data_IF_810085131559
#
_entry.id   IF_810085131559
#
_cell.length_a   1.000
_cell.length_b   1.000
_cell.length_c   1.000
_cell.angle_alpha   90.00
_cell.angle_beta   90.00
_cell.angle_gamma   90.00
#
_symmetry.space_group_name_H-M   'P 1'
#
loop_
_entity.id
_entity.type
_entity.pdbx_description
1 polymer ?
#
# COMPACT_ATOMS: atom_id res chain seq x y z
N UNK A 1 -2.13 -6.14 6.69
CA UNK A 1 -3.29 -5.05 6.18
C UNK A 1 -2.52 -3.33 5.79
N UNK A 2 -1.99 -3.06 7.37
CA UNK A 2 -2.00 -1.44 7.14
C UNK A 2 -0.65 -1.20 6.25
N UNK A 3 0.29 -1.85 6.01
CA UNK A 3 1.65 -1.70 5.36
C UNK A 3 1.24 -2.13 3.63
N UNK A 4 0.41 -2.25 3.26
CA UNK A 4 -0.03 -2.82 2.28
C UNK A 4 -0.88 -1.64 1.55
N UNK A 5 -1.68 -1.41 2.49
CA UNK A 5 -2.65 -0.43 1.83
C UNK A 5 -1.76 0.66 1.97
N UNK A 6 -1.27 1.40 3.04
CA UNK A 6 -0.26 2.37 3.16
C UNK A 6 0.74 2.34 1.81
N UNK A 7 1.18 1.22 1.43
CA UNK A 7 2.12 1.62 -0.01
C UNK A 7 1.46 2.11 -0.94
N UNK A 8 -0.11 1.56 -1.14
CA UNK A 8 -0.63 1.53 -1.79
C UNK A 8 -1.44 3.10 -2.33
N UNK A 9 -1.25 3.85 -0.94
CA UNK A 9 -1.94 4.96 -0.71
C UNK A 9 -0.28 6.17 -1.35
N UNK A 10 0.78 5.84 -0.89
CA UNK A 10 1.77 6.26 -1.01
C UNK A 10 2.38 5.96 -2.29
N UNK A 11 2.10 5.11 -2.95
CA UNK A 11 2.36 5.11 -4.46
C UNK A 11 1.02 5.71 -5.42
N UNK A 12 0.41 6.19 -5.80
CA UNK A 12 -0.56 6.38 -6.03
C UNK A 12 -0.16 8.20 -6.80
N UNK A 13 -0.47 8.13 -8.07
CA UNK A 13 -0.81 9.30 -8.95
C UNK A 13 -0.89 10.52 -8.16
N UNK A 14 -2.15 10.46 -7.43
CA UNK A 14 -2.03 11.68 -6.60
C UNK A 14 -1.31 12.34 -6.21
N UNK A 15 -0.36 11.63 -5.19
CA UNK A 15 0.15 11.52 -4.09
C UNK A 15 1.89 12.27 -5.03
N UNK A 16 2.00 11.71 -5.87
CA UNK A 16 3.08 11.83 -6.72
C UNK A 16 2.90 13.85 -7.17
N UNK A 17 1.54 13.76 -7.36
CA UNK A 17 1.46 15.26 -8.07
C UNK A 17 1.08 16.20 -6.87
N UNK A 18 0.95 16.12 -5.81
CA UNK A 18 0.81 16.54 -4.12
C UNK A 18 2.08 17.01 -4.19
N UNK A 19 2.95 15.60 -4.02
CA UNK A 19 4.37 16.09 -3.72
C UNK A 19 5.23 17.35 -5.01
N UNK A 20 4.83 16.89 -6.38
CA UNK A 20 5.71 17.78 -7.23
C UNK A 20 4.66 18.77 -7.69
N UNK A 21 3.85 18.73 -8.43
CA UNK A 21 2.86 19.47 -8.49
C UNK A 21 2.64 21.19 -8.64
N UNK A 22 3.61 21.49 -7.97
CA UNK A 22 3.13 23.23 -7.32
C UNK A 22 4.71 23.74 -7.17
N UNK A 23 5.77 22.92 -7.85
CA UNK A 23 7.19 23.18 -8.08
C UNK A 23 7.46 22.92 -9.79
N UNK A 24 7.54 24.00 -10.31
CA UNK A 24 8.36 23.80 -12.03
C UNK A 24 10.03 23.70 -11.64
N UNK A 25 10.49 24.37 -10.09
CA UNK A 25 11.56 23.57 -9.20
C UNK A 25 11.98 22.94 -8.40
N UNK A 26 12.62 21.77 -8.93
CA UNK A 26 13.24 21.10 -7.71
C UNK A 26 14.57 21.24 -7.08
N UNK A 27 15.44 22.17 -7.68
CA UNK A 27 16.40 22.56 -7.51
C UNK A 27 16.47 23.51 -6.41
N UNK A 28 17.03 23.03 -5.11
CA UNK A 28 17.18 23.83 -3.78
C UNK A 28 16.36 22.95 -2.99
N UNK A 29 15.84 22.13 -2.82
CA UNK A 29 14.76 21.54 -2.17
C UNK A 29 15.31 19.79 -2.21
N UNK A 30 15.98 19.49 -1.51
CA UNK A 30 17.13 17.67 -1.28
C UNK A 30 15.66 17.15 -0.68
N UNK A 31 14.85 17.30 0.17
CA UNK A 31 13.95 16.34 1.17
C UNK A 31 12.78 16.11 -0.11
N UNK A 32 12.47 17.33 -0.80
CA UNK A 32 11.22 16.94 -1.71
C UNK A 32 11.60 16.21 -2.74
N UNK A 33 12.73 16.87 -3.03
CA UNK A 33 13.32 15.53 -4.40
C UNK A 33 13.55 14.04 -4.04
N UNK A 34 13.93 13.52 -3.02
CA UNK A 34 14.06 12.59 -2.27
C UNK A 34 12.35 11.86 -1.99
N UNK A 35 11.92 12.49 -1.90
CA UNK A 35 9.92 12.27 -1.68
C UNK A 35 9.54 12.40 -3.06
N UNK A 36 9.61 12.67 -3.49
CA UNK A 36 9.31 12.49 -5.43
C UNK A 36 9.73 11.65 -5.80
N UNK A 37 10.91 10.87 -5.48
CA UNK A 37 11.93 9.66 -6.40
C UNK A 37 11.24 8.25 -5.42
N UNK A 38 11.42 8.23 -3.92
CA UNK A 38 10.53 7.50 -3.26
C UNK A 38 9.21 7.58 -3.96
N UNK A 39 8.08 8.15 -4.02
CA UNK A 39 6.94 8.03 -4.60
C UNK A 39 7.10 7.39 -5.77
N UNK A 40 7.83 8.09 -7.08
CA UNK A 40 7.77 7.63 -7.73
C UNK A 40 8.37 6.20 -8.40
N UNK A 41 9.26 5.42 -7.19
CA UNK A 41 10.07 4.29 -7.27
C UNK A 41 8.55 3.58 -6.74
N UNK A 42 8.08 3.63 -5.73
CA UNK A 42 6.47 3.11 -5.19
C UNK A 42 5.50 3.18 -6.29
N UNK A 43 5.04 4.02 -6.61
CA UNK A 43 4.46 4.34 -8.23
C UNK A 43 5.04 3.12 -9.20
N UNK A 44 5.89 2.78 -9.50
CA UNK A 44 6.67 1.39 -10.54
C UNK A 44 5.63 0.09 -9.55
N UNK A 45 5.41 0.16 -8.39
CA UNK A 45 5.31 -1.41 -7.42
C UNK A 45 3.91 -0.99 -7.71
N UNK A 46 2.86 0.12 -7.84
CA UNK A 46 1.48 0.38 -7.50
C UNK A 46 0.13 -0.74 -7.75
N UNK A 47 0.41 -1.71 -9.00
CA UNK A 47 -0.06 -2.55 -9.23
C UNK A 47 0.04 -3.30 -8.32
N UNK A 48 1.27 -3.83 -8.04
CA UNK A 48 1.93 -5.25 -7.32
C UNK A 48 1.14 -4.70 -5.52
N UNK A 49 0.84 -3.60 -5.32
CA UNK A 49 0.43 -3.42 -4.32
C UNK A 49 -0.86 -3.46 -4.24
N UNK A 50 -1.87 -3.26 -4.88
CA UNK A 50 -2.89 -3.42 -5.05
C UNK A 50 -3.82 -4.55 -5.57
N UNK A 51 -2.97 -5.99 -5.77
CA UNK A 51 -2.83 -7.03 -6.52
C UNK A 51 -2.35 -8.05 -5.23
N UNK A 52 -1.60 -7.65 -4.30
CA UNK A 52 -0.84 -7.93 -2.85
C UNK A 52 -2.26 -7.65 -1.99
N UNK A 53 -2.45 -6.56 -1.57
CA UNK A 53 -4.00 -5.89 -1.08
C UNK A 53 -5.06 -6.53 -0.98
N UNK A 54 -5.64 -7.19 -2.03
CA UNK A 54 -6.34 -8.26 -3.13
C UNK A 54 -6.29 -9.38 -2.64
N UNK A 55 -5.13 -10.12 -2.57
CA UNK A 55 -4.83 -11.48 -2.45
C UNK A 55 -5.02 -11.43 -0.81
N UNK A 56 -4.38 -10.56 -0.04
CA UNK A 56 -4.29 -10.55 1.50
C UNK A 56 -6.09 -10.52 2.27
N UNK A 57 -6.57 -9.67 1.05
CA UNK A 57 -8.27 -9.34 1.54
C UNK A 57 -9.10 -10.71 1.73
N UNK A 58 -8.38 -11.50 0.37
CA UNK A 58 -9.53 -12.71 0.51
C UNK A 58 -9.26 -13.59 0.50
N UNK A 59 -7.91 -13.76 1.15
CA UNK A 59 -7.21 -14.85 2.17
C UNK A 59 -7.58 -14.67 3.37
N UNK A 60 -7.52 -12.90 3.69
CA UNK A 60 -9.08 -13.06 5.19
C UNK A 60 -9.83 -13.46 5.26
N UNK A 61 -10.84 -13.24 4.23
CA UNK A 61 -12.35 -13.18 3.95
C UNK A 61 -12.50 -15.06 4.07
N UNK A 62 -11.85 -15.94 3.35
CA UNK A 62 -11.80 -17.58 2.77
C UNK A 62 -11.06 -17.97 4.84
N UNK A 63 -9.86 -17.25 5.35
CA UNK A 63 -9.87 -17.90 6.44
C UNK A 63 -10.97 -17.27 7.65
N UNK A 64 -11.54 -16.36 7.34
CA UNK A 64 -12.68 -16.05 8.94
C UNK A 64 -14.22 -16.85 8.36
N UNK A 65 -14.14 -17.17 6.83
CA UNK A 65 -15.48 -18.06 6.46
C UNK A 65 -14.95 -19.30 6.81
N UNK A 66 -13.82 -19.96 6.78
CA UNK A 66 -13.43 -21.71 6.96
C UNK A 66 -13.90 -21.66 8.79
N UNK A 67 -13.21 -20.68 9.69
CA UNK A 67 -13.46 -20.19 11.23
C UNK A 67 -15.15 -20.22 11.69
N UNK A 68 -15.39 -19.40 10.69
CA UNK A 68 -17.28 -19.17 11.16
C UNK A 68 -17.78 -20.97 10.55
N UNK A 69 -17.21 -21.44 9.58
CA UNK A 69 -17.93 -23.18 9.20
C UNK A 69 -17.69 -23.74 10.39
N UNK A 70 -16.78 -23.54 11.22
CA UNK A 70 -16.08 -24.34 12.16
C UNK A 70 -15.49 -25.42 11.59
N UNK A 71 -14.83 -25.47 10.98
CA UNK A 71 -13.90 -26.34 9.94
C UNK A 71 -12.48 -25.72 10.60
N UNK A 72 -12.02 -24.74 10.72
CA UNK A 72 -10.72 -24.15 11.42
C UNK A 72 -11.28 -23.90 12.66
N UNK A 73 -10.77 -24.21 13.72
CA UNK A 73 -10.73 -24.07 15.36
C UNK A 73 -9.39 -23.14 15.32
N UNK A 74 -10.10 -22.01 16.12
CA UNK A 74 -10.01 -20.86 16.83
C UNK A 74 -8.74 -21.06 17.53
N UNK A 75 -7.89 -21.16 17.64
CA UNK A 75 -6.20 -21.77 18.11
C UNK A 75 -6.28 -20.15 19.30
N UNK A 76 -6.68 -20.35 20.54
CA UNK A 76 -6.86 -19.93 21.29
C UNK A 76 -5.25 -19.94 22.16
N UNK A 77 -4.73 -18.52 21.91
CA UNK A 77 -3.20 -19.01 22.37
C UNK A 77 -3.64 -18.08 23.92
N UNK A 78 -3.72 -19.14 24.69
CA UNK A 78 -3.28 -18.43 26.43
C UNK A 78 -1.94 -18.31 26.40
#
# INVERSE_FOLDING_TARGET
NVVLLSGYTLGCHSLRHLVGGYLDRMAGRPVRRTTYACVSCLNRGHMNWAWASLFWVAFTDVYVRLCAMGIWHDWRLV
#
